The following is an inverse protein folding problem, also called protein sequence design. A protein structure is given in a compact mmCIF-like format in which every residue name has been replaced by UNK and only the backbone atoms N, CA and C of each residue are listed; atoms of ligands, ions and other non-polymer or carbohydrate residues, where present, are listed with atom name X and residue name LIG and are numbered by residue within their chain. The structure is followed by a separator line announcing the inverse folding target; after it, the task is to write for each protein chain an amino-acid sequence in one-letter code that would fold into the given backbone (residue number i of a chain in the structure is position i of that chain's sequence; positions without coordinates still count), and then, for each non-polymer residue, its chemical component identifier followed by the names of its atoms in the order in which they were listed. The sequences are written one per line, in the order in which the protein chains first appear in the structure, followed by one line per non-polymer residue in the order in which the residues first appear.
data_IF_038917508861
#
_entry.id   IF_038917508861
#
_cell.length_a   1.000
_cell.length_b   1.000
_cell.length_c   1.000
_cell.angle_alpha   90.00
_cell.angle_beta   90.00
_cell.angle_gamma   90.00
#
_symmetry.space_group_name_H-M   'P 1'
#
loop_
_entity.id
_entity.type
_entity.pdbx_description
1 polymer ?
#
# COMPACT_ATOMS: atom_id res chain seq x y z
N UNK A 1 -8.39 -6.32 15.37
CA UNK A 1 -7.70 -6.35 13.84
C UNK A 1 -8.10 -7.20 12.68
N UNK A 2 -7.88 -6.52 11.59
CA UNK A 2 -8.24 -6.83 10.42
C UNK A 2 -6.95 -6.45 9.48
N UNK A 3 -7.09 -7.81 8.51
CA UNK A 3 -6.22 -7.76 7.61
C UNK A 3 -6.96 -7.91 5.74
N UNK A 4 -6.51 -6.89 5.08
CA UNK A 4 -7.32 -7.07 3.73
C UNK A 4 -5.77 -6.81 2.73
N UNK A 5 -6.21 -7.79 1.76
CA UNK A 5 -5.19 -8.03 0.37
C UNK A 5 -5.69 -7.10 -0.67
N UNK A 6 -4.54 -6.26 -1.02
CA UNK A 6 -5.30 -5.45 -2.08
C UNK A 6 -4.28 -6.01 -3.43
N UNK A 7 -5.26 -6.95 -4.58
CA UNK A 7 -4.81 -7.85 -5.13
C UNK A 7 -5.00 -7.28 -6.81
N UNK A 8 -4.30 -7.29 -8.08
CA UNK A 8 -4.76 -6.86 -8.99
C UNK A 8 -5.91 -8.00 -9.84
N UNK A 9 -5.85 -7.02 -10.94
CA UNK A 9 -6.48 -8.16 -11.94
C UNK A 9 -5.89 -9.47 -12.49
N UNK A 10 -6.64 -10.39 -12.69
CA UNK A 10 -6.09 -11.56 -13.21
C UNK A 10 -6.03 -11.49 -14.49
N UNK A 11 -4.81 -12.22 -14.70
CA UNK A 11 -4.26 -11.96 -16.65
C UNK A 11 -4.50 -13.56 -17.23
N UNK A 12 -5.02 -14.68 -16.52
CA UNK A 12 -5.56 -15.81 -16.79
C UNK A 12 -6.89 -15.95 -16.34
N UNK A 13 -7.57 -16.88 -16.80
CA UNK A 13 -8.96 -17.72 -16.04
C UNK A 13 -8.65 -18.47 -14.94
N UNK A 14 -7.28 -19.38 -14.83
CA UNK A 14 -6.91 -19.77 -14.04
C UNK A 14 -6.57 -18.68 -12.65
N UNK A 15 -6.26 -18.17 -12.78
CA UNK A 15 -5.58 -16.83 -11.80
C UNK A 15 -6.75 -16.50 -11.36
N UNK A 16 -7.79 -15.90 -11.81
CA UNK A 16 -9.36 -15.78 -11.66
C UNK A 16 -9.96 -16.54 -10.89
N UNK A 17 -9.88 -18.24 -11.18
CA UNK A 17 -10.76 -18.98 -10.67
C UNK A 17 -9.95 -19.43 -9.25
N UNK A 18 -8.42 -19.34 -9.05
CA UNK A 18 -7.80 -19.03 -7.79
C UNK A 18 -8.39 -18.08 -6.47
N UNK A 19 -8.12 -16.62 -7.44
CA UNK A 19 -8.63 -15.98 -6.51
C UNK A 19 -10.06 -15.70 -6.14
N UNK A 20 -11.14 -16.70 -7.06
CA UNK A 20 -12.39 -16.25 -6.56
C UNK A 20 -12.49 -17.33 -5.13
N UNK A 21 -11.73 -18.84 -5.69
CA UNK A 21 -11.86 -19.61 -4.61
C UNK A 21 -11.34 -19.15 -2.94
N UNK A 22 -9.98 -18.20 -3.31
CA UNK A 22 -9.39 -17.46 -1.86
C UNK A 22 -10.20 -16.65 -1.40
N UNK A 23 -10.63 -15.92 -2.09
CA UNK A 23 -11.87 -14.63 -1.87
C UNK A 23 -13.14 -15.20 -1.13
N UNK A 24 -13.61 -16.74 -1.62
CA UNK A 24 -14.85 -17.13 -1.21
C UNK A 24 -14.50 -17.86 0.06
N UNK A 25 -13.53 -18.31 0.56
CA UNK A 25 -12.66 -18.81 1.42
C UNK A 25 -12.03 -17.87 2.88
N UNK A 26 -11.49 -16.95 2.25
CA UNK A 26 -10.87 -15.85 3.60
C UNK A 26 -11.98 -14.56 3.76
N UNK A 27 -13.04 -14.32 2.57
CA UNK A 27 -13.15 -12.72 2.46
C UNK A 27 -12.39 -12.03 2.60
N UNK A 28 -11.06 -11.47 2.71
CA UNK A 28 -10.24 -10.49 3.03
C UNK A 28 -9.30 -9.78 1.17
N UNK A 29 -9.87 -10.24 0.15
CA UNK A 29 -9.71 -9.55 -0.71
C UNK A 29 -10.14 -8.64 -1.59
N UNK A 30 -9.55 -8.04 -1.89
CA UNK A 30 -10.22 -6.36 -2.33
C UNK A 30 -9.23 -6.55 -3.73
N UNK A 31 -9.83 -7.05 -5.04
CA UNK A 31 -9.49 -6.47 -6.46
C UNK A 31 -9.96 -5.20 -6.38
N UNK A 32 -8.53 -4.99 -7.59
CA UNK A 32 -8.32 -3.60 -8.22
C UNK A 32 -8.21 -3.67 -9.72
N UNK A 33 -8.82 -2.30 -10.58
CA UNK A 33 -8.70 -2.71 -12.02
C UNK A 33 -7.61 -2.29 -12.17
N UNK A 34 -6.32 -2.56 -11.96
CA UNK A 34 -4.64 -2.28 -12.31
C UNK A 34 -3.89 -3.81 -12.84
N UNK A 35 -3.19 -3.52 -13.41
CA UNK A 35 -2.12 -4.63 -13.87
C UNK A 35 -1.08 -4.79 -12.84
N UNK A 36 -0.63 -5.83 -12.33
CA UNK A 36 0.94 -6.04 -12.29
C UNK A 36 2.11 -5.51 -12.77
N UNK A 37 2.70 -4.30 -12.21
CA UNK A 37 4.27 -3.81 -12.31
C UNK A 37 4.01 -2.65 -11.53
N UNK A 38 5.42 -2.59 -11.44
CA UNK A 38 5.93 -1.52 -10.24
C UNK A 38 5.63 -0.16 -10.68
N UNK A 39 4.93 0.31 -11.99
CA UNK A 39 4.33 1.29 -12.05
C UNK A 39 3.42 1.77 -11.75
N UNK A 40 2.19 0.77 -11.42
CA UNK A 40 0.97 0.83 -10.94
C UNK A 40 0.87 1.09 -9.40
N UNK A 41 2.07 0.18 -9.01
CA UNK A 41 2.15 0.55 -7.27
C UNK A 41 1.17 1.55 -7.21
N UNK A 42 1.24 2.66 -7.38
CA UNK A 42 0.51 4.03 -6.82
C UNK A 42 -0.72 4.00 -7.07
N UNK A 43 -1.28 3.17 -8.02
CA UNK A 43 -2.67 3.16 -8.12
C UNK A 43 -3.32 2.14 -7.18
N UNK A 44 -2.82 1.07 -7.00
CA UNK A 44 -2.98 -0.18 -5.65
C UNK A 44 -2.96 0.92 -4.73
N UNK A 45 -2.23 1.60 -4.20
CA UNK A 45 -1.66 2.63 -2.86
C UNK A 45 -3.14 3.56 -3.27
N UNK A 46 -3.32 4.09 -3.82
CA UNK A 46 -4.36 4.94 -4.09
C UNK A 46 -5.55 4.04 -4.01
N UNK A 47 -6.13 3.17 -4.36
CA UNK A 47 -6.95 1.98 -4.55
C UNK A 47 -7.44 1.56 -3.09
N UNK A 48 -5.92 1.20 -2.34
CA UNK A 48 -6.75 0.88 -0.88
C UNK A 48 -6.90 1.93 -0.37
N UNK A 49 -6.63 3.65 -0.16
CA UNK A 49 -6.91 4.42 0.63
C UNK A 49 -8.37 4.60 0.49
N UNK A 50 -8.83 4.54 -0.93
CA UNK A 50 -10.27 4.47 -1.32
C UNK A 50 -11.06 3.71 -0.68
N UNK A 51 -10.64 2.28 -0.92
CA UNK A 51 -11.84 1.21 -0.52
C UNK A 51 -11.76 1.29 1.29
N UNK A 52 -10.41 1.89 2.31
CA UNK A 52 -10.36 1.88 3.69
C UNK A 52 -11.30 3.15 3.81
N UNK A 53 -11.38 4.11 3.10
CA UNK A 53 -12.25 5.37 3.69
C UNK A 53 -13.65 5.26 3.01
N UNK A 54 -14.06 4.50 2.01
CA UNK A 54 -15.25 4.16 1.83
C UNK A 54 -15.51 3.03 3.03
N UNK A 55 -15.43 1.86 3.35
CA UNK A 55 -15.56 0.65 3.87
C UNK A 55 -15.17 0.88 5.47
N UNK A 56 -14.35 1.92 5.88
CA UNK A 56 -13.51 1.25 7.03
C UNK A 56 -13.40 3.16 7.65
N UNK A 57 -13.96 3.59 7.50
CA UNK A 57 -13.95 5.42 7.51
C UNK A 57 -14.02 5.39 9.27
N UNK A 58 -14.60 4.51 9.67
CA UNK A 58 -14.55 4.74 11.67
C UNK A 58 -13.66 3.92 12.40
N UNK A 59 -12.30 3.08 11.40
CA UNK A 59 -11.49 2.75 11.88
C UNK A 59 -10.05 3.68 12.51
N UNK A 60 -9.82 3.73 13.67
CA UNK A 60 -8.67 4.84 14.53
C UNK A 60 -7.38 4.90 13.51
N UNK A 61 -7.20 3.63 13.07
CA UNK A 61 -5.78 3.68 12.39
C UNK A 61 -5.91 2.64 11.14
N UNK A 62 -4.96 3.06 10.14
CA UNK A 62 -4.97 1.91 9.49
C UNK A 62 -3.40 1.90 8.62
N UNK A 63 -2.84 0.42 8.57
CA UNK A 63 -1.31 0.24 8.29
C UNK A 63 -1.35 -0.33 7.21
N UNK A 64 -0.54 0.22 6.27
CA UNK A 64 -0.10 -0.53 5.01
C UNK A 64 1.50 -0.92 5.15
N UNK A 65 1.43 -2.05 4.63
CA UNK A 65 2.49 -2.90 4.47
C UNK A 65 2.61 -4.22 3.24
N UNK A 66 3.55 -4.25 2.62
CA UNK A 66 3.92 -5.13 1.92
C UNK A 66 3.92 -7.16 2.19
N UNK A 67 3.64 -7.71 1.56
CA UNK A 67 3.54 -9.02 2.01
C UNK A 67 4.97 -9.73 2.44
N UNK A 68 5.92 -9.31 2.30
CA UNK A 68 7.09 -9.76 2.89
C UNK A 68 7.76 -9.10 3.83
N UNK A 69 7.51 -8.20 4.49
CA UNK A 69 7.09 -7.46 5.76
C UNK A 69 6.86 -8.39 7.16
N UNK A 70 7.48 -7.65 8.36
CA UNK A 70 7.30 -9.04 9.47
C UNK A 70 6.83 -7.57 10.32
N UNK A 71 5.40 -7.85 10.90
CA UNK A 71 4.74 -6.79 11.68
C UNK A 71 4.51 -6.73 13.22
N UNK A 72 5.29 -6.50 14.35
CA UNK A 72 4.90 -6.47 15.72
C UNK A 72 3.86 -6.14 15.80
N UNK A 73 2.56 -6.73 15.95
CA UNK A 73 1.32 -6.13 15.90
C UNK A 73 0.93 -5.84 17.74
N UNK A 74 2.04 -6.50 18.70
CA UNK A 74 1.68 -6.23 20.15
C UNK A 74 2.87 -5.22 20.64
N UNK A 75 3.64 -4.82 20.03
CA UNK A 75 4.44 -3.46 20.04
C UNK A 75 3.30 -2.40 19.05
N UNK A 76 3.42 -2.41 17.99
CA UNK A 76 2.42 -1.66 17.44
C UNK A 76 1.68 -0.94 18.32
N UNK A 77 0.41 -2.35 18.18
CA UNK A 77 -0.58 -1.75 19.11
C UNK A 77 -0.54 -0.99 20.97
N UNK A 78 0.69 -1.45 21.32
CA UNK A 78 0.87 -0.74 22.46
C UNK A 78 1.51 0.84 22.38
N UNK A 79 2.12 0.75 21.44
CA UNK A 79 2.43 2.41 20.66
C UNK A 79 1.51 3.29 20.49
N UNK A 80 0.20 2.27 19.37
CA UNK A 80 -0.69 3.60 19.25
C UNK A 80 -1.58 3.77 20.30
N UNK A 81 -1.66 2.74 21.21
CA UNK A 81 -2.49 3.08 22.71
C UNK A 81 -1.70 4.35 23.48
N UNK A 82 -0.34 4.25 23.48
CA UNK A 82 -0.05 5.13 24.74
C UNK A 82 0.81 6.54 23.65
N UNK A 83 0.42 6.56 22.61
CA UNK A 83 0.86 8.06 22.13
C UNK A 83 -0.73 8.78 21.45
N UNK A 84 -0.17 10.06 21.60
CA UNK A 84 -1.12 11.00 20.89
C UNK A 84 -0.88 10.76 19.53
N UNK A 85 -1.72 10.18 18.66
CA UNK A 85 -1.65 9.73 16.71
C UNK A 85 -2.52 10.48 15.81
N UNK A 86 -3.42 11.44 16.44
CA UNK A 86 -4.68 11.73 15.75
C UNK A 86 -3.96 12.60 14.99
N UNK A 87 -4.51 12.36 13.42
CA UNK A 87 -4.30 13.28 12.25
C UNK A 87 -2.70 13.04 12.24
N UNK A 88 -2.05 12.02 12.30
CA UNK A 88 -0.72 12.09 11.95
C UNK A 88 -0.56 10.76 11.02
N UNK A 89 0.79 11.11 10.12
CA UNK A 89 1.17 9.90 9.48
C UNK A 89 2.65 9.19 9.82
N UNK A 90 2.46 7.84 10.57
CA UNK A 90 3.77 7.49 10.82
C UNK A 90 4.74 6.59 9.85
N UNK A 91 6.09 6.45 9.95
CA UNK A 91 6.56 6.19 8.50
C UNK A 91 8.00 6.37 9.13
N UNK A 92 8.72 5.74 8.57
CA UNK A 92 10.26 6.19 8.28
C UNK A 92 10.53 7.62 7.11
N UNK A 93 10.65 8.78 7.33
CA UNK A 93 10.35 10.01 6.39
C UNK A 93 12.06 10.12 5.72
N UNK A 94 11.65 9.49 4.49
CA UNK A 94 12.73 10.03 3.40
C UNK A 94 12.93 11.21 2.65
N UNK A 95 13.63 12.21 3.10
CA UNK A 95 14.10 13.34 2.75
C UNK A 95 15.20 13.55 1.76
N UNK A 96 15.21 14.78 0.98
CA UNK A 96 15.89 14.97 0.12
C UNK A 96 16.25 13.51 -0.78
N UNK A 97 14.97 12.96 -1.38
CA UNK A 97 15.34 11.65 -2.22
C UNK A 97 15.66 12.63 -3.75
N UNK A 98 16.48 12.38 -4.32
CA UNK A 98 16.82 12.62 -5.94
C UNK A 98 15.64 10.84 -6.63
N UNK A 99 15.07 12.06 -7.57
CA UNK A 99 14.36 11.16 -8.81
C UNK A 99 15.77 10.11 -9.55
N UNK A 100 15.45 8.81 -9.63
CA UNK A 100 16.29 7.95 -10.69
C UNK A 100 15.56 8.38 -11.84
N UNK A 101 16.50 8.63 -12.33
CA UNK A 101 16.57 8.82 -14.11
C UNK A 101 16.74 7.30 -14.59
N UNK A 102 17.33 6.20 -13.93
CA UNK A 102 17.69 5.10 -14.88
C UNK A 102 17.49 4.02 -14.03
N UNK A 103 17.50 2.70 -14.43
CA UNK A 103 17.28 1.07 -13.68
C UNK A 103 16.06 0.79 -13.31
N UNK A 104 15.66 -0.02 -12.43
CA UNK A 104 14.31 -0.25 -11.80
C UNK A 104 13.20 0.66 -11.47
N UNK A 105 13.83 1.71 -10.88
CA UNK A 105 13.23 2.46 -9.82
C UNK A 105 12.86 3.92 -11.00
N UNK A 106 13.68 3.48 -12.32
CA UNK A 106 13.27 4.59 -13.62
C UNK A 106 12.13 5.70 -13.25
N UNK A 107 12.16 7.00 -13.16
CA UNK A 107 11.17 8.10 -13.93
C UNK A 107 11.33 8.81 -14.52
N UNK A 108 10.69 8.76 -15.92
CA UNK A 108 10.97 9.63 -16.89
C UNK A 108 11.08 11.45 -16.43
N UNK A 109 11.33 12.27 -17.08
CA UNK A 109 10.68 13.72 -17.00
C UNK A 109 9.51 13.96 -17.32
N UNK A 110 9.00 13.20 -18.15
CA UNK A 110 7.44 13.56 -18.55
C UNK A 110 6.72 12.92 -17.34
N UNK A 111 7.02 12.19 -16.56
CA UNK A 111 6.32 11.28 -15.19
C UNK A 111 6.69 12.36 -14.24
N UNK A 112 7.61 12.88 -14.04
CA UNK A 112 7.85 13.86 -13.21
C UNK A 112 9.60 14.71 -13.34
N UNK A 113 8.86 16.06 -13.54
CA UNK A 113 9.72 17.14 -13.91
C UNK A 113 11.22 17.41 -13.22
N UNK A 114 10.81 17.46 -11.93
CA UNK A 114 11.50 17.78 -10.85
C UNK A 114 12.62 16.80 -10.62
N UNK A 115 13.75 16.86 -10.13
CA UNK A 115 14.93 16.42 -9.67
C UNK A 115 14.80 15.58 -8.67
N UNK A 116 14.15 16.38 -7.61
CA UNK A 116 14.12 16.02 -6.55
C UNK A 116 12.77 15.69 -6.15
N UNK A 117 12.21 14.12 -5.12
CA UNK A 117 11.38 13.96 -4.84
C UNK A 117 10.89 14.89 -3.00
N UNK A 118 9.42 15.44 -2.97
CA UNK A 118 9.42 15.80 -1.46
C UNK A 118 9.45 14.65 -0.37
N UNK A 119 9.61 15.17 0.87
CA UNK A 119 9.53 14.52 1.59
C UNK A 119 8.46 13.22 1.43
N UNK A 120 8.65 11.50 1.84
CA UNK A 120 7.74 11.08 1.68
C UNK A 120 8.18 9.87 2.53
N UNK A 121 7.10 9.09 2.99
CA UNK A 121 7.34 7.26 3.77
C UNK A 121 7.74 6.59 2.96
N UNK A 122 9.09 5.98 3.56
CA UNK A 122 9.48 4.61 2.95
C UNK A 122 8.33 3.71 2.31
N UNK A 123 8.31 3.17 1.46
CA UNK A 123 7.28 1.48 0.95
C UNK A 123 7.31 0.55 1.68
N UNK A 124 8.47 0.10 2.19
CA UNK A 124 8.27 -1.33 3.22
C UNK A 124 7.90 -1.25 4.13
N UNK A 125 7.47 -0.20 4.75
CA UNK A 125 6.54 -0.20 5.74
C UNK A 125 6.19 1.47 6.39
#
# INVERSE_FOLDING_TARGET
MAVVFMVRQAKTEEEETILREESERYHDVVQGNYTDSYHMLSYKALSSLIWVTRHCSHVPWTMHADDDVLVDVFLLKKFLDTNDTRDSILCYPWGNSSVRRYGKWCVRHSEYPEDMYPTYCGGGA
#
